data_IF_353320682046
#
_entry.id   IF_353320682046
#
_cell.length_a   1.000
_cell.length_b   1.000
_cell.length_c   1.000
_cell.angle_alpha   90.00
_cell.angle_beta   90.00
_cell.angle_gamma   90.00
#
_symmetry.space_group_name_H-M   'P 1'
#
loop_
_entity.id
_entity.type
_entity.pdbx_description
1 polymer ?
#
# COMPACT_ATOMS: atom_id res chain seq x y z
N UNK A 1 -40.21 27.99 -10.35
CA UNK A 1 -39.09 28.46 -10.85
C UNK A 1 -37.69 27.87 -9.91
N UNK A 2 -36.98 26.56 -10.50
CA UNK A 2 -35.77 26.21 -9.36
C UNK A 2 -34.92 27.16 -9.50
N UNK A 3 -34.24 26.89 -8.05
CA UNK A 3 -32.69 27.11 -7.72
C UNK A 3 -32.25 27.08 -6.71
N UNK A 4 -32.04 25.85 -5.93
CA UNK A 4 -31.03 25.90 -4.41
C UNK A 4 -29.53 25.43 -5.07
N UNK A 5 -29.00 26.72 -5.26
CA UNK A 5 -26.96 26.56 -5.46
C UNK A 5 -26.74 25.71 -4.11
N UNK A 6 -26.52 24.61 -3.80
CA UNK A 6 -25.76 23.87 -2.95
C UNK A 6 -24.73 23.25 -3.58
N UNK A 7 -23.54 24.41 -3.56
CA UNK A 7 -22.26 24.10 -3.84
C UNK A 7 -21.57 24.73 -2.48
N UNK A 8 -21.57 23.43 -2.36
CA UNK A 8 -20.12 23.86 -1.14
C UNK A 8 -19.95 22.58 0.55
N UNK A 9 -20.87 21.30 0.23
CA UNK A 9 -20.52 20.19 1.41
C UNK A 9 -19.38 18.90 0.64
N UNK A 10 -19.15 18.94 -0.87
CA UNK A 10 -18.23 17.57 -1.53
C UNK A 10 -16.97 18.30 -1.11
N UNK A 11 -16.33 19.37 -0.94
CA UNK A 11 -15.26 19.31 -0.72
C UNK A 11 -14.81 19.32 0.63
N UNK A 12 -15.41 19.82 1.39
CA UNK A 12 -14.65 19.89 2.71
C UNK A 12 -14.87 18.45 3.62
N UNK A 13 -15.79 17.45 3.23
CA UNK A 13 -15.83 15.66 3.05
C UNK A 13 -14.60 15.36 2.72
N UNK A 14 -14.06 15.44 1.53
CA UNK A 14 -12.57 14.57 0.97
C UNK A 14 -11.73 15.04 1.92
N UNK A 15 -11.30 16.04 2.51
CA UNK A 15 -10.45 16.86 3.43
C UNK A 15 -10.03 16.12 4.73
N UNK A 16 -11.58 16.05 5.84
CA UNK A 16 -11.86 15.52 7.35
C UNK A 16 -11.58 13.87 6.72
N UNK A 17 -12.26 13.08 5.77
CA UNK A 17 -12.22 11.92 5.77
C UNK A 17 -10.56 11.63 5.29
N UNK A 18 -9.77 11.88 4.73
CA UNK A 18 -8.65 11.95 4.51
C UNK A 18 -7.53 12.47 5.99
N UNK A 19 -7.95 13.30 6.68
CA UNK A 19 -7.14 13.68 8.30
C UNK A 19 -7.83 12.59 9.40
N UNK A 20 -8.87 11.89 9.40
CA UNK A 20 -9.12 11.36 10.48
C UNK A 20 -9.42 10.04 10.28
N UNK A 21 -8.51 9.59 8.72
CA UNK A 21 -8.23 7.93 8.52
C UNK A 21 -6.95 7.73 8.78
N UNK A 22 -5.79 8.84 8.85
CA UNK A 22 -4.73 8.70 9.47
C UNK A 22 -4.11 9.17 11.02
N UNK A 23 -5.23 9.12 11.46
CA UNK A 23 -4.85 9.46 12.94
C UNK A 23 -5.52 8.29 13.90
N UNK A 24 -6.18 7.38 13.11
CA UNK A 24 -7.00 6.22 13.44
C UNK A 24 -6.32 4.51 12.98
N UNK A 25 -5.06 4.65 12.55
CA UNK A 25 -4.33 3.44 12.32
C UNK A 25 -2.99 3.38 13.54
N UNK A 26 -3.40 3.16 15.18
CA UNK A 26 -2.52 2.79 16.20
C UNK A 26 -1.47 1.51 15.62
N UNK A 27 -1.51 0.98 14.46
CA UNK A 27 -0.95 -0.24 14.03
C UNK A 27 0.00 0.02 12.51
N UNK A 28 -0.43 1.12 12.23
CA UNK A 28 1.11 1.68 11.16
C UNK A 28 2.38 1.08 11.61
N UNK A 29 2.76 0.53 10.62
CA UNK A 29 4.36 0.23 10.66
C UNK A 29 5.06 0.64 9.91
N UNK A 30 5.99 1.37 10.10
CA UNK A 30 6.79 2.02 9.07
C UNK A 30 8.70 0.99 9.51
N UNK A 31 8.59 0.49 7.94
CA UNK A 31 9.75 -0.08 8.04
C UNK A 31 10.97 0.49 8.18
N UNK A 32 11.89 0.07 8.54
CA UNK A 32 13.28 0.44 9.14
C UNK A 32 13.85 0.86 7.45
N UNK A 33 13.44 -0.04 6.67
CA UNK A 33 14.73 0.18 4.97
C UNK A 33 13.61 0.70 4.32
N UNK A 34 13.70 1.44 3.63
CA UNK A 34 12.49 1.98 2.47
C UNK A 34 12.77 0.72 1.49
N UNK A 35 11.31 0.94 0.97
CA UNK A 35 10.67 -0.11 -0.38
C UNK A 35 11.51 0.05 -1.48
N UNK A 36 12.36 -0.43 -2.07
CA UNK A 36 12.75 -0.39 -3.22
C UNK A 36 11.95 -1.26 -4.47
N UNK A 37 11.41 -0.65 -4.87
CA UNK A 37 10.80 -0.50 -6.45
C UNK A 37 11.41 -1.51 -7.41
N UNK A 38 10.67 -2.31 -8.16
CA UNK A 38 11.13 -3.34 -8.92
C UNK A 38 11.40 -1.92 -10.48
N UNK A 39 11.99 -2.40 -11.43
CA UNK A 39 12.49 -1.60 -11.87
C UNK A 39 11.37 -1.19 -13.17
N UNK A 40 10.81 -2.02 -13.23
CA UNK A 40 9.51 -2.31 -14.65
C UNK A 40 7.95 -2.20 -13.55
N UNK A 41 8.24 -1.36 -12.45
CA UNK A 41 7.38 -1.11 -11.40
C UNK A 41 5.77 -0.57 -12.53
N UNK A 42 5.97 0.36 -12.95
CA UNK A 42 4.84 1.30 -14.18
C UNK A 42 4.30 0.00 -14.76
N UNK A 43 4.76 -0.44 -15.41
CA UNK A 43 4.36 -1.29 -16.39
C UNK A 43 3.63 -2.58 -15.46
N UNK A 44 4.00 -2.66 -14.23
CA UNK A 44 3.33 -4.05 -13.72
C UNK A 44 2.17 -3.18 -12.82
N UNK A 45 2.17 -1.95 -12.33
CA UNK A 45 0.53 -1.18 -11.92
C UNK A 45 -0.01 -1.31 -13.42
N UNK A 46 0.11 -0.74 -14.51
CA UNK A 46 -0.74 -1.08 -15.25
C UNK A 46 -1.18 -2.46 -16.05
N UNK A 47 -0.26 -3.44 -16.13
CA UNK A 47 -0.63 -4.74 -15.74
C UNK A 47 -1.80 -5.41 -14.92
N UNK A 48 -1.12 -5.29 -13.97
CA UNK A 48 -1.80 -5.50 -12.90
C UNK A 48 -3.23 -4.78 -12.49
N UNK A 49 -3.39 -3.34 -13.03
CA UNK A 49 -4.65 -2.80 -12.83
C UNK A 49 -4.27 -1.89 -11.14
N UNK A 50 -3.64 -1.95 -10.79
CA UNK A 50 -3.26 -1.63 -9.46
C UNK A 50 -4.03 -0.34 -8.90
N UNK A 51 -4.61 -0.23 -7.83
CA UNK A 51 -5.44 1.27 -7.92
C UNK A 51 -4.87 1.77 -6.49
N UNK A 52 -5.25 2.63 -5.81
CA UNK A 52 -5.52 2.86 -4.63
C UNK A 52 -6.11 2.50 -3.43
N UNK A 53 -5.95 2.09 -2.14
CA UNK A 53 -6.40 1.40 -1.39
C UNK A 53 -6.50 -0.37 -1.19
N UNK A 54 -5.72 -0.54 -2.69
CA UNK A 54 -5.23 -1.94 -2.79
C UNK A 54 -4.71 -2.73 -2.24
N UNK A 55 -5.33 -3.85 -1.26
CA UNK A 55 -4.76 -4.56 -0.55
C UNK A 55 -3.41 -5.48 -1.42
N UNK A 56 -2.18 -5.44 -0.99
CA UNK A 56 -1.34 -6.32 -1.48
C UNK A 56 -0.67 -7.65 -0.84
N UNK A 57 -0.06 -8.64 -1.47
CA UNK A 57 0.27 -9.44 -0.70
C UNK A 57 1.75 -9.15 -0.17
N UNK A 58 2.02 -10.19 0.90
CA UNK A 58 3.56 -9.83 1.57
C UNK A 58 4.06 -11.29 1.82
N UNK A 59 5.30 -11.54 1.07
CA UNK A 59 6.03 -12.92 0.81
C UNK A 59 7.23 -12.60 1.81
N UNK A 60 7.54 -13.29 3.13
CA UNK A 60 8.85 -12.62 3.91
C UNK A 60 9.50 -14.32 3.33
N UNK A 61 10.64 -13.69 2.35
CA UNK A 61 11.96 -15.16 2.21
C UNK A 61 12.48 -15.62 3.32
N UNK A 62 13.31 -16.57 2.56
CA UNK A 62 14.28 -17.40 3.52
C UNK A 62 14.88 -16.92 4.57
N UNK A 63 15.97 -16.01 4.38
CA UNK A 63 16.84 -15.14 4.85
C UNK A 63 16.18 -14.59 5.80
N UNK A 64 15.04 -14.32 6.33
CA UNK A 64 14.44 -13.84 7.77
C UNK A 64 14.49 -12.15 7.64
N UNK A 65 14.83 -11.61 6.42
CA UNK A 65 15.54 -9.99 6.52
C UNK A 65 14.33 -9.65 5.53
N UNK A 66 14.30 -10.25 4.13
CA UNK A 66 13.54 -9.94 2.97
C UNK A 66 11.89 -9.75 3.07
N UNK A 67 11.52 -8.73 2.81
CA UNK A 67 10.03 -9.11 2.13
C UNK A 67 9.41 -8.54 1.03
N UNK A 68 9.27 -9.15 0.16
CA UNK A 68 8.65 -9.04 -1.23
C UNK A 68 7.51 -8.86 -1.48
N UNK A 69 6.67 -7.56 -1.63
CA UNK A 69 5.40 -7.37 -2.49
C UNK A 69 4.90 -7.64 -3.18
N UNK A 70 3.72 -7.93 -3.15
CA UNK A 70 2.75 -8.42 -4.55
C UNK A 70 1.76 -7.95 -4.75
N UNK A 71 1.14 -8.04 -6.08
CA UNK A 71 -0.31 -7.61 -6.33
C UNK A 71 -0.90 -8.78 -5.92
N UNK A 72 -2.18 -8.80 -5.47
CA UNK A 72 -2.78 -9.59 -5.22
C UNK A 72 -3.64 -10.20 -6.27
N UNK A 73 -3.54 -9.85 -6.97
CA UNK A 73 -3.60 -10.44 -8.34
C UNK A 73 -2.68 -10.64 -9.69
N UNK A 74 -1.04 -10.92 -8.94
CA UNK A 74 -0.30 -12.40 -9.44
C UNK A 74 -0.26 -12.95 -8.36
N UNK A 75 -1.01 -14.26 -8.71
CA UNK A 75 -1.08 -15.73 -8.21
C UNK A 75 -0.28 -16.21 -8.05
N UNK A 76 0.85 -16.06 -9.18
CA UNK A 76 2.33 -16.42 -8.79
C UNK A 76 3.36 -16.31 -7.91
N UNK A 77 3.02 -14.72 -7.47
CA UNK A 77 3.90 -14.00 -7.28
C UNK A 77 5.43 -14.45 -7.71
N UNK A 78 5.65 -14.47 -9.51
CA UNK A 78 6.28 -13.99 -10.34
C UNK A 78 6.89 -12.81 -10.62
N UNK A 79 6.29 -11.75 -10.19
CA UNK A 79 6.60 -10.24 -10.75
C UNK A 79 6.84 -8.89 -9.04
N UNK A 80 7.81 -9.30 -8.04
CA UNK A 80 7.87 -7.97 -6.94
C UNK A 80 7.24 -6.69 -7.71
N UNK A 81 6.74 -6.15 -7.27
CA UNK A 81 6.26 -4.92 -6.91
C UNK A 81 7.26 -4.49 -6.10
N UNK A 82 8.11 -4.08 -4.80
CA UNK A 82 8.56 -3.97 -4.48
C UNK A 82 9.27 -4.98 -3.22
N UNK A 83 10.69 -4.74 -2.93
CA UNK A 83 11.77 -5.65 -1.93
C UNK A 83 12.20 -4.65 -1.15
N UNK A 84 11.82 -5.34 0.30
CA UNK A 84 12.19 -4.47 1.71
C UNK A 84 12.86 -5.08 2.76
N UNK A 85 14.43 -4.76 3.00
CA UNK A 85 15.34 -5.86 3.92
C UNK A 85 14.83 -4.72 5.13
N UNK A 86 13.99 -5.84 5.95
CA UNK A 86 13.73 -5.35 7.59
C UNK A 86 13.18 -6.44 8.27
N UNK A 87 14.01 -6.84 9.52
CA UNK A 87 13.76 -8.51 10.29
C UNK A 87 12.72 -8.29 10.71
N UNK A 88 12.26 -7.29 11.61
CA UNK A 88 11.18 -7.17 12.26
C UNK A 88 9.55 -7.56 11.55
N UNK A 89 9.56 -6.64 10.42
CA UNK A 89 8.42 -6.88 9.14
C UNK A 89 8.77 -8.04 8.90
N UNK A 90 9.50 -8.59 8.34
CA UNK A 90 9.85 -10.14 7.63
C UNK A 90 9.35 -11.15 9.07
N UNK A 91 9.27 -10.97 10.06
CA UNK A 91 9.39 -11.78 11.20
C UNK A 91 7.41 -11.91 11.58
N UNK A 92 7.17 -10.20 11.38
CA UNK A 92 5.69 -10.19 11.43
C UNK A 92 4.94 -10.67 10.30
N UNK A 93 5.27 -10.12 9.12
CA UNK A 93 4.67 -11.20 8.01
C UNK A 93 4.43 -12.08 7.89
N UNK A 94 5.94 -13.43 8.51
CA UNK A 94 5.88 -14.52 8.60
C UNK A 94 4.35 -15.18 9.79
N UNK A 95 4.21 -14.46 10.63
CA UNK A 95 3.10 -14.59 11.51
C UNK A 95 1.66 -14.48 11.09
N UNK A 96 1.88 -13.81 9.84
CA UNK A 96 0.22 -13.00 9.15
C UNK A 96 -0.37 -11.92 9.98
N UNK A 97 0.96 -11.27 10.38
CA UNK A 97 0.52 -9.83 11.36
C UNK A 97 0.38 -8.69 10.86
N UNK A 98 0.30 -8.80 9.28
CA UNK A 98 0.95 -7.63 8.89
C UNK A 98 -0.30 -7.79 7.47
N UNK A 99 -0.76 -6.71 7.36
CA UNK A 99 -1.12 -6.54 5.82
C UNK A 99 -0.64 -4.83 5.12
N UNK A 100 -0.52 -4.92 3.68
CA UNK A 100 0.00 -4.00 2.86
C UNK A 100 -0.79 -3.16 2.02
N UNK A 101 -1.07 -2.32 1.32
CA UNK A 101 -2.15 -1.56 1.21
C UNK A 101 -0.83 -0.21 -0.19
N UNK A 102 -1.59 0.08 -1.27
CA UNK A 102 -1.57 0.71 -2.12
C UNK A 102 -1.95 2.10 -1.31
N UNK A 103 -1.18 3.13 -1.34
CA UNK A 103 -1.39 4.54 -0.61
C UNK A 103 -1.41 5.66 -1.21
N UNK A 104 -0.66 5.43 -2.69
CA UNK A 104 -0.85 6.34 -3.80
C UNK A 104 0.14 5.51 -4.84
N UNK A 105 -0.88 6.67 -6.51
CA UNK A 105 0.47 6.19 -7.37
C UNK A 105 0.20 7.10 -8.14
N UNK A 106 1.51 7.94 -8.42
CA UNK A 106 1.96 9.15 -9.20
C UNK A 106 2.54 8.96 -10.04
N UNK A 107 2.96 9.17 -11.50
CA UNK A 107 3.96 9.92 -12.26
C UNK A 107 5.17 8.37 -12.43
N UNK A 108 4.25 7.39 -11.96
CA UNK A 108 5.76 6.07 -12.24
C UNK A 108 5.79 5.55 -10.81
N UNK A 109 5.45 6.38 -9.89
CA UNK A 109 5.55 6.27 -8.35
C UNK A 109 4.74 5.53 -7.37
N UNK A 110 5.07 4.64 -6.76
CA UNK A 110 4.05 3.96 -5.85
C UNK A 110 4.16 4.20 -4.40
N UNK A 111 3.60 4.74 -3.35
CA UNK A 111 3.04 4.62 -1.91
C UNK A 111 2.68 3.22 -1.60
N UNK A 112 3.27 2.21 -0.58
CA UNK A 112 2.85 0.75 0.30
C UNK A 112 2.76 1.90 1.65
N UNK A 113 1.58 1.56 2.16
CA UNK A 113 1.75 1.12 3.49
C UNK A 113 1.60 0.10 4.04
N UNK A 114 2.18 -0.03 5.36
CA UNK A 114 1.78 -1.69 5.98
C UNK A 114 1.34 -1.01 6.95
N UNK A 115 0.26 -2.29 8.06
CA UNK A 115 -0.05 -2.47 9.25
C UNK A 115 -0.10 -3.17 9.77
N UNK A 116 -0.08 -3.38 11.11
CA UNK A 116 0.22 -4.66 11.99
C UNK A 116 -1.27 -5.17 12.29
N UNK A 117 -1.89 -6.01 12.89
CA UNK A 117 -2.91 -6.82 12.89
C UNK A 117 -2.42 -7.03 14.53
#
# INVERSE_FOLDING_TARGET
>A
MQLYLILGAGAVLAYFVSREWSKRNTNYIKPESKPQYSSNLQELIEQLGLRYAEKLDLVAQADGTTVQVFAKQDANHASPLATITDKELSKKVKKGKVYAKVASIAGGTMKIEFFGN
#
